data_IF_735494456442
#
_entry.id   IF_735494456442
#
_cell.length_a   1.000
_cell.length_b   1.000
_cell.length_c   1.000
_cell.angle_alpha   90.00
_cell.angle_beta   90.00
_cell.angle_gamma   90.00
#
_symmetry.space_group_name_H-M   'P 1'
#
loop_
_entity.id
_entity.type
_entity.pdbx_description
1 polymer ?
#
# COMPACT_ATOMS: atom_id res chain seq x y z
N UNK A 1 8.71 -5.49 -21.15
CA UNK A 1 7.67 -5.62 -20.74
C UNK A 1 7.13 -6.05 -19.33
N UNK A 2 6.31 -4.90 -18.46
CA UNK A 2 5.85 -5.10 -17.21
C UNK A 2 4.28 -6.18 -17.33
N UNK A 3 4.62 -7.34 -16.78
CA UNK A 3 3.37 -8.05 -16.68
C UNK A 3 1.69 -7.61 -16.71
N UNK A 4 0.98 -7.86 -17.25
CA UNK A 4 -0.86 -7.39 -16.70
C UNK A 4 -0.78 -7.40 -15.05
N UNK A 5 -0.11 -8.27 -14.74
CA UNK A 5 -0.19 -8.18 -12.78
C UNK A 5 0.70 -7.79 -11.86
N UNK A 6 1.45 -6.86 -12.22
CA UNK A 6 2.59 -6.06 -11.59
C UNK A 6 2.25 -5.11 -10.75
N UNK A 7 1.77 -4.27 -11.26
CA UNK A 7 0.63 -3.18 -10.15
C UNK A 7 0.14 -4.01 -9.25
N UNK A 8 -0.84 -5.10 -9.02
CA UNK A 8 -1.97 -5.75 -8.27
C UNK A 8 -1.00 -6.69 -7.53
N UNK A 9 -0.15 -6.92 -8.26
CA UNK A 9 1.13 -8.10 -7.35
C UNK A 9 1.70 -6.84 -5.96
N UNK A 10 2.61 -5.85 -6.63
CA UNK A 10 3.12 -4.89 -5.44
C UNK A 10 2.04 -4.33 -4.84
N UNK A 11 1.10 -4.11 -5.06
CA UNK A 11 0.28 -3.44 -4.30
C UNK A 11 -0.43 -4.30 -2.89
N UNK A 12 -0.40 -5.42 -3.30
CA UNK A 12 -0.97 -6.52 -1.62
C UNK A 12 0.13 -6.83 -1.37
N UNK A 13 1.66 -7.44 -1.87
CA UNK A 13 2.74 -7.47 -1.30
C UNK A 13 2.84 -6.31 -0.21
N UNK A 14 2.57 -5.10 -0.85
CA UNK A 14 3.57 -3.30 -0.22
C UNK A 14 2.52 -3.68 0.90
N UNK A 15 0.99 -3.62 0.98
CA UNK A 15 -0.60 -3.37 1.83
C UNK A 15 -0.08 -4.19 3.07
N UNK A 16 0.16 -5.94 2.42
CA UNK A 16 -0.06 -7.17 3.30
C UNK A 16 1.31 -6.48 4.55
N UNK A 17 2.79 -6.24 4.23
CA UNK A 17 3.61 -5.88 4.56
C UNK A 17 3.71 -4.90 5.65
N UNK A 18 3.29 -3.85 4.67
CA UNK A 18 2.01 -2.62 6.21
C UNK A 18 1.74 -3.14 7.45
N UNK A 19 0.52 -3.78 6.87
CA UNK A 19 -0.95 -4.89 7.98
C UNK A 19 0.09 -5.58 8.97
N UNK A 20 1.15 -6.31 8.34
CA UNK A 20 2.15 -7.11 9.47
C UNK A 20 2.81 -6.25 10.26
N UNK A 21 3.66 -5.22 9.69
CA UNK A 21 4.08 -4.39 10.47
C UNK A 21 3.65 -3.70 11.80
N UNK A 22 1.94 -3.82 11.68
CA UNK A 22 1.08 -3.46 12.44
C UNK A 22 0.79 -4.22 13.55
N UNK A 23 1.47 -5.30 13.59
CA UNK A 23 1.34 -6.68 14.80
C UNK A 23 -0.15 -7.39 14.54
N UNK A 24 -1.15 -6.92 14.15
CA UNK A 24 -2.72 -7.64 13.50
C UNK A 24 -2.74 -7.10 12.40
N UNK A 25 -3.67 -7.57 11.81
CA UNK A 25 -4.58 -7.79 10.27
C UNK A 25 -5.60 -7.47 10.87
N UNK A 26 -6.39 -6.41 11.18
CA UNK A 26 -7.45 -6.23 11.49
C UNK A 26 -8.67 -6.37 9.71
N UNK A 27 -9.82 -6.96 9.62
CA UNK A 27 -10.57 -6.83 9.12
C UNK A 27 -11.16 -6.37 8.36
N UNK A 28 -10.97 -4.63 9.00
CA UNK A 28 -11.64 -3.48 8.19
C UNK A 28 -9.73 -3.23 7.73
N UNK A 29 -9.04 -3.14 7.81
CA UNK A 29 -7.94 -3.16 6.92
C UNK A 29 -7.64 -3.71 5.57
N UNK A 30 -8.02 -5.06 5.44
CA UNK A 30 -8.38 -5.89 4.14
C UNK A 30 -9.20 -4.89 3.07
N UNK A 31 -10.68 -4.87 3.76
CA UNK A 31 -12.19 -4.54 3.11
C UNK A 31 -10.98 -2.80 2.85
N UNK A 32 -10.42 -2.41 3.44
CA UNK A 32 -9.90 -0.97 2.86
C UNK A 32 -9.02 -1.03 2.02
N UNK A 33 -8.20 -2.34 2.00
CA UNK A 33 -6.75 -2.39 0.96
C UNK A 33 -7.80 -2.83 -0.30
N UNK A 34 -8.99 -3.61 -0.43
CA UNK A 34 -9.56 -3.73 -1.73
C UNK A 34 -10.50 -2.56 -2.13
N UNK A 35 -10.90 -1.76 -1.57
CA UNK A 35 -11.81 -0.36 -2.11
C UNK A 35 -10.42 0.16 -2.66
N UNK A 36 -9.38 0.68 -1.83
CA UNK A 36 -8.31 0.98 -2.69
C UNK A 36 -7.65 0.94 -4.10
N UNK A 37 -7.35 -0.48 -4.15
CA UNK A 37 -6.93 -1.14 -4.90
C UNK A 37 -8.10 -1.02 -6.43
N UNK A 38 -9.20 -0.22 -6.15
CA UNK A 38 -10.17 -0.59 -7.39
C UNK A 38 -10.82 1.04 -7.45
N UNK A 39 -10.64 2.03 -6.41
CA UNK A 39 -11.20 3.49 -6.46
C UNK A 39 -9.95 4.29 -7.00
N UNK A 40 -8.64 3.99 -6.36
CA UNK A 40 -7.49 4.35 -6.84
C UNK A 40 -6.33 4.12 -7.66
N UNK A 41 -6.11 2.81 -7.93
CA UNK A 41 -5.36 2.21 -8.77
C UNK A 41 -6.08 1.67 -9.82
N UNK A 42 -7.47 1.92 -9.59
CA UNK A 42 -8.01 1.27 -11.23
C UNK A 42 -8.31 0.12 -11.35
N UNK A 43 -7.57 -0.95 -10.07
CA UNK A 43 -8.06 -2.69 -10.54
C UNK A 43 -9.08 -2.80 -10.29
N UNK A 44 -9.47 -3.53 -11.22
CA UNK A 44 -10.39 -5.19 -11.56
C UNK A 44 -10.74 -5.79 -9.93
N UNK A 45 -11.97 -6.49 -9.38
CA UNK A 45 -12.06 -7.86 -9.02
C UNK A 45 -10.73 -8.68 -8.92
N UNK A 46 -11.23 -8.64 -10.02
CA UNK A 46 -10.42 -9.92 -10.81
C UNK A 46 -8.55 -9.96 -10.81
N UNK A 47 -8.33 -8.64 -11.25
CA UNK A 47 -6.61 -8.62 -11.52
C UNK A 47 -6.64 -9.11 -10.03
N UNK A 48 -7.31 -8.20 -9.24
CA UNK A 48 -7.05 -8.46 -7.68
C UNK A 48 -6.79 -9.89 -6.61
N UNK A 49 -7.61 -10.40 -7.40
CA UNK A 49 -7.90 -11.77 -6.94
C UNK A 49 -6.84 -12.90 -7.63
N UNK A 50 -6.23 -12.61 -9.13
CA UNK A 50 -5.12 -13.17 -9.46
C UNK A 50 -4.10 -12.69 -9.01
N UNK A 51 -3.69 -11.36 -8.11
CA UNK A 51 -2.85 -11.14 -7.58
C UNK A 51 -2.70 -11.64 -6.05
N UNK A 52 -3.60 -11.90 -5.50
CA UNK A 52 -3.42 -12.36 -4.47
C UNK A 52 -3.19 -14.23 -4.27
N UNK A 53 -2.90 -14.79 -5.78
CA UNK A 53 -2.74 -16.08 -5.42
C UNK A 53 -2.11 -16.62 -4.85
N UNK A 54 -1.76 -17.46 -4.12
CA UNK A 54 -0.73 -17.63 -3.23
C UNK A 54 0.62 -18.35 -4.40
N UNK A 55 0.46 -19.20 -5.65
CA UNK A 55 1.33 -19.60 -6.39
C UNK A 55 2.18 -18.60 -7.04
N UNK A 56 1.24 -17.75 -7.34
CA UNK A 56 1.95 -16.23 -7.50
C UNK A 56 3.10 -15.21 -6.66
N UNK A 57 2.19 -14.76 -5.37
CA UNK A 57 3.11 -14.55 -4.48
C UNK A 57 4.43 -15.36 -3.72
N UNK A 58 4.15 -16.30 -3.96
CA UNK A 58 5.39 -17.37 -3.37
C UNK A 58 6.52 -17.22 -4.03
N UNK A 59 6.62 -17.40 -4.99
CA UNK A 59 8.07 -16.71 -6.19
C UNK A 59 8.43 -15.12 -6.05
N UNK A 60 7.84 -14.52 -5.50
CA UNK A 60 8.24 -13.00 -4.98
C UNK A 60 8.99 -12.59 -3.82
N UNK A 61 10.24 -12.48 -3.88
CA UNK A 61 11.30 -11.75 -3.02
C UNK A 61 11.01 -10.02 -2.82
N UNK A 62 11.50 -10.06 -1.57
CA UNK A 62 12.05 -8.16 -1.36
C UNK A 62 12.75 -7.65 -2.17
N UNK A 63 12.92 -7.88 -2.88
CA UNK A 63 13.78 -7.69 -4.20
C UNK A 63 12.89 -6.98 -5.29
N UNK A 64 12.20 -8.26 -5.56
CA UNK A 64 11.29 -8.41 -6.93
C UNK A 64 10.21 -7.32 -6.15
N UNK A 65 9.62 -7.24 -5.35
CA UNK A 65 9.16 -5.76 -4.54
C UNK A 65 9.59 -4.33 -4.82
N UNK A 66 11.18 -4.28 -4.27
CA UNK A 66 11.32 -3.14 -4.28
C UNK A 66 11.90 -2.41 -5.56
N UNK A 67 12.46 -3.62 -6.38
CA UNK A 67 12.73 -3.59 -8.28
C UNK A 67 11.53 -2.77 -8.89
N UNK A 68 10.48 -4.03 -8.70
CA UNK A 68 8.90 -3.23 -8.86
C UNK A 68 8.50 -1.98 -8.79
N UNK A 69 8.49 -1.70 -7.59
CA UNK A 69 7.75 -0.09 -7.49
C UNK A 69 8.69 0.68 -7.92
N UNK A 70 10.15 0.51 -7.91
CA UNK A 70 11.10 1.28 -8.65
C UNK A 70 10.73 1.41 -10.34
N UNK A 71 10.02 0.52 -10.83
CA UNK A 71 9.81 0.06 -11.76
C UNK A 71 8.78 0.88 -12.39
N UNK A 72 7.73 1.18 -11.98
CA UNK A 72 6.23 1.98 -11.86
C UNK A 72 6.49 2.96 -12.27
N UNK A 73 5.47 3.77 -13.07
CA UNK A 73 5.27 4.45 -13.54
C UNK A 73 5.31 6.14 -11.91
N UNK A 74 5.63 7.00 -12.22
CA UNK A 74 5.69 7.72 -11.29
C UNK A 74 4.18 8.32 -10.49
N UNK A 75 3.14 8.00 -10.94
CA UNK A 75 2.05 8.32 -10.70
C UNK A 75 1.42 7.39 -10.11
N UNK A 76 1.79 6.14 -10.83
CA UNK A 76 1.26 4.67 -10.03
C UNK A 76 2.12 4.23 -8.50
N UNK A 77 3.22 4.61 -8.35
CA UNK A 77 4.22 4.85 -7.54
C UNK A 77 3.82 5.83 -6.44
N UNK A 78 3.34 6.94 -6.56
CA UNK A 78 3.13 7.58 -5.60
C UNK A 78 1.78 7.19 -4.89
N UNK A 79 0.89 6.83 -5.91
CA UNK A 79 -0.50 6.77 -5.72
C UNK A 79 -0.21 4.80 -4.62
N UNK A 80 0.48 3.73 -4.87
CA UNK A 80 0.82 2.89 -4.01
C UNK A 80 1.21 3.21 -2.83
N UNK A 81 2.11 3.98 -2.51
CA UNK A 81 3.44 4.58 -1.44
C UNK A 81 1.76 5.44 -0.72
N UNK A 82 1.11 5.68 -1.35
CA UNK A 82 -0.34 6.63 -0.50
C UNK A 82 -1.43 5.67 -0.12
N UNK A 83 -1.45 4.75 -0.64
CA UNK A 83 -2.38 3.52 0.07
C UNK A 83 -1.57 2.90 0.65
N UNK A 84 -0.25 2.24 0.77
CA UNK A 84 0.13 1.82 2.03
C UNK A 84 0.41 2.60 3.06
N UNK A 85 0.77 3.54 3.17
CA UNK A 85 0.81 4.89 4.63
C UNK A 85 -0.54 5.04 5.00
N UNK A 86 -1.92 4.91 4.23
CA UNK A 86 -3.57 5.21 4.42
C UNK A 86 -3.17 3.88 5.68
N UNK A 87 -3.05 2.65 5.49
CA UNK A 87 -3.22 1.57 6.22
C UNK A 87 -2.65 1.60 7.45
N UNK A 88 -1.70 1.99 7.57
CA UNK A 88 -0.89 2.66 8.38
C UNK A 88 -1.10 3.68 9.48
N UNK A 89 -1.96 4.72 9.21
CA UNK A 89 -3.14 5.77 9.03
C UNK A 89 -3.77 5.25 9.49
N UNK A 90 -4.65 3.91 9.74
CA UNK A 90 -6.23 3.30 10.94
C UNK A 90 -6.00 3.82 11.63
N UNK A 91 -4.82 3.59 12.57
CA UNK A 91 -5.19 3.89 14.09
C UNK A 91 -4.97 5.42 14.11
N UNK A 92 -4.73 6.04 13.32
CA UNK A 92 -4.01 7.72 13.52
C UNK A 92 -2.50 7.71 13.71
N UNK A 93 -1.55 6.77 13.98
CA UNK A 93 -0.06 6.72 13.98
C UNK A 93 0.13 6.09 13.56
N UNK A 94 1.31 6.17 13.23
CA UNK A 94 2.60 5.07 12.64
C UNK A 94 3.52 4.33 13.66
N UNK A 95 3.29 2.97 13.71
CA UNK A 95 4.57 2.42 14.54
C UNK A 95 6.01 2.67 13.65
N UNK A 96 6.91 2.43 14.26
CA UNK A 96 8.08 2.31 14.21
C UNK A 96 8.76 1.44 12.43
N UNK A 97 8.13 0.51 12.67
CA UNK A 97 8.21 -0.68 11.68
C UNK A 97 7.29 -0.12 10.36
N UNK A 98 6.39 0.39 10.52
CA UNK A 98 5.43 0.66 9.26
C UNK A 98 6.10 1.97 8.79
N UNK A 99 7.10 2.96 9.90
CA UNK A 99 7.35 4.40 9.48
C UNK A 99 9.16 3.77 8.58
N UNK A 100 9.52 2.65 8.81
CA UNK A 100 10.61 1.88 8.28
C UNK A 100 10.03 1.00 7.05
N UNK A 101 8.90 1.09 6.74
CA UNK A 101 8.69 0.70 5.08
C UNK A 101 8.02 1.04 4.93
N UNK A 102 7.64 2.08 5.22
CA UNK A 102 7.43 3.51 4.13
C UNK A 102 8.73 4.16 3.68
N UNK A 103 9.10 4.60 4.43
CA UNK A 103 10.60 4.58 4.03
C UNK A 103 12.11 4.18 3.00
N UNK A 104 11.56 2.96 3.45
CA UNK A 104 11.87 2.19 2.39
C UNK A 104 11.27 1.82 1.14
N UNK A 105 10.18 1.57 0.86
CA UNK A 105 9.28 2.17 -0.26
C UNK A 105 9.94 3.50 -1.18
N UNK A 106 9.79 4.96 -0.43
CA UNK A 106 10.01 5.98 -0.97
C UNK A 106 11.28 6.05 -1.29
N UNK A 107 12.39 5.60 -0.51
CA UNK A 107 13.80 5.27 -1.29
C UNK A 107 13.79 4.41 -2.88
N UNK A 108 13.21 3.07 -2.53
CA UNK A 108 13.23 2.58 -3.78
C UNK A 108 12.79 3.37 -4.90
N UNK A 109 11.36 4.23 -4.58
CA UNK A 109 10.89 4.79 -6.08
C UNK A 109 11.46 6.09 -6.19
N UNK A 110 12.05 6.54 -4.95
CA UNK A 110 13.12 7.89 -5.00
C UNK A 110 12.62 8.98 -5.43
N UNK A 111 11.31 9.23 -4.15
CA UNK A 111 10.48 9.83 -4.05
C UNK A 111 11.20 11.29 -3.06
N UNK A 112 11.07 12.58 -3.44
CA UNK A 112 11.47 13.42 -2.64
C UNK A 112 10.95 13.53 -1.33
N UNK A 113 11.58 14.42 0.01
CA UNK A 113 10.60 14.69 0.88
C UNK A 113 9.81 15.53 0.88
N UNK A 114 9.12 16.00 0.03
CA UNK A 114 8.14 16.96 -0.29
C UNK A 114 7.43 16.11 -0.84
N UNK A 115 7.02 15.65 -1.62
CA UNK A 115 6.41 14.41 -2.39
C UNK A 115 6.07 13.20 -1.10
N UNK A 116 6.87 13.16 -0.40
CA UNK A 116 6.76 11.67 0.89
C UNK A 116 5.76 12.93 1.31
N UNK A 117 5.87 13.92 2.11
CA UNK A 117 5.13 14.73 3.02
C UNK A 117 3.47 15.02 2.26
N UNK A 118 3.46 15.12 1.04
CA UNK A 118 2.17 14.85 0.35
C UNK A 118 1.32 13.38 0.18
N UNK A 119 2.02 12.37 0.26
CA UNK A 119 1.60 11.29 0.57
C UNK A 119 1.06 11.11 1.70
N UNK A 120 1.74 11.42 3.11
CA UNK A 120 1.33 11.11 4.34
C UNK A 120 0.07 11.94 4.46
N UNK A 121 0.22 13.30 3.66
CA UNK A 121 -1.09 14.00 3.91
C UNK A 121 -2.12 13.58 3.07
N UNK A 122 -2.24 12.94 2.50
CA UNK A 122 -3.11 11.95 1.64
C UNK A 122 -3.81 11.00 1.87
N UNK A 123 -2.52 10.46 2.55
CA UNK A 123 -2.72 8.95 3.39
C UNK A 123 -3.77 9.17 4.41
N UNK A 124 -3.49 10.19 5.19
CA UNK A 124 -4.08 10.72 6.38
C UNK A 124 -5.80 11.48 6.00
N UNK A 125 -5.66 11.99 5.42
CA UNK A 125 -7.24 12.19 4.80
C UNK A 125 -8.31 10.78 4.18
N UNK A 126 -7.23 9.71 3.74
CA UNK A 126 -8.15 9.19 3.15
C UNK A 126 -8.29 7.62 3.63
N UNK A 127 -7.28 7.59 4.88
CA UNK A 127 -8.04 7.06 6.55
C UNK A 127 -8.96 7.36 7.32
N UNK A 128 -9.27 9.00 7.13
CA UNK A 128 -9.69 9.46 8.09
C UNK A 128 -11.55 9.28 7.55
N UNK A 129 -11.56 8.89 6.02
CA UNK A 129 -12.78 8.86 5.59
C UNK A 129 -13.28 7.24 6.16
N UNK A 130 -12.50 6.33 6.00
CA UNK A 130 -12.29 4.96 6.50
C UNK A 130 -12.95 4.77 8.10
N UNK A 131 -12.52 5.41 8.75
CA UNK A 131 -12.51 6.27 10.14
C UNK A 131 -13.11 6.94 10.27
N UNK A 132 -14.25 7.74 10.18
CA UNK A 132 -15.19 8.90 10.96
C UNK A 132 -14.64 9.47 12.65
N UNK A 133 -14.10 10.35 12.50
CA UNK A 133 -13.84 10.81 14.09
C UNK A 133 -15.16 10.54 14.55
N UNK A 134 -16.00 9.39 15.21
CA UNK A 134 -16.73 9.23 15.86
C UNK A 134 -16.94 8.12 16.10
N UNK A 135 -16.48 7.23 15.99
CA UNK A 135 -16.51 5.59 16.70
C UNK A 135 -15.51 5.46 17.91
N UNK A 136 -15.78 5.97 18.96
CA UNK A 136 -15.51 5.99 20.34
C UNK A 136 -15.73 3.74 20.39
N UNK A 137 -15.16 3.68 20.60
CA UNK A 137 -15.16 2.20 21.46
C UNK A 137 -14.37 2.59 22.70
#
# INVERSE_FOLDING_TARGET
>A
MPTLLDLPTLWFLSARTMAVAGEDLPTVQEAATGLYAQAILGLTEEECREAKDADHISNKTLIDCLAGVRALPTEESEKLLTGVMMIAYADRSMKPLEVRWASMLASAIGVSPDVFQRCCVNARIIASMLRPSGGAA
#
